data_IF_777724459005
#
_entry.id   IF_777724459005
#
_cell.length_a   1.000
_cell.length_b   1.000
_cell.length_c   1.000
_cell.angle_alpha   90.00
_cell.angle_beta   90.00
_cell.angle_gamma   90.00
#
_symmetry.space_group_name_H-M   'P 1'
#
loop_
_entity.id
_entity.type
_entity.pdbx_description
1 polymer ?
#
# COMPACT_ATOMS: atom_id res chain seq x y z
N UNK A 1 -43.39 -28.43 -14.94
CA UNK A 1 -41.87 -28.70 -14.74
C UNK A 1 -41.99 -28.59 -16.16
N UNK A 2 -42.42 -29.26 -17.78
CA UNK A 2 -41.77 -28.38 -18.86
C UNK A 2 -42.23 -27.14 -19.03
N UNK A 3 -43.57 -26.54 -19.08
CA UNK A 3 -44.46 -25.35 -18.70
C UNK A 3 -43.12 -24.46 -18.10
N UNK A 4 -42.76 -25.21 -16.76
CA UNK A 4 -42.19 -24.11 -16.14
C UNK A 4 -40.59 -23.71 -16.67
N UNK A 5 -39.78 -24.33 -17.32
CA UNK A 5 -39.14 -24.58 -17.84
C UNK A 5 -38.83 -23.69 -19.45
N UNK A 6 -39.98 -23.85 -20.25
CA UNK A 6 -40.06 -22.81 -21.06
C UNK A 6 -40.39 -21.36 -21.22
N UNK A 7 -40.75 -21.16 -19.62
CA UNK A 7 -41.33 -19.93 -19.48
C UNK A 7 -39.79 -19.38 -19.38
N UNK A 8 -39.10 -20.02 -18.44
CA UNK A 8 -37.48 -19.94 -17.86
C UNK A 8 -37.08 -19.29 -19.82
N UNK A 9 -36.58 -20.30 -19.93
CA UNK A 9 -36.28 -20.13 -21.00
C UNK A 9 -36.59 -18.87 -22.24
N UNK A 10 -38.02 -18.71 -22.37
CA UNK A 10 -37.96 -17.51 -23.01
C UNK A 10 -37.94 -16.22 -21.95
N UNK A 11 -37.95 -16.19 -20.62
CA UNK A 11 -37.26 -15.12 -19.71
C UNK A 11 -35.95 -14.40 -19.92
N UNK A 12 -35.15 -15.72 -20.30
CA UNK A 12 -33.88 -15.30 -20.35
C UNK A 12 -33.39 -15.15 -21.96
N UNK A 13 -34.62 -15.54 -22.79
CA UNK A 13 -33.98 -14.76 -24.31
C UNK A 13 -34.13 -13.41 -24.14
N UNK A 14 -35.68 -12.97 -23.44
CA UNK A 14 -36.10 -11.48 -23.29
C UNK A 14 -34.92 -10.73 -22.40
N UNK A 15 -34.42 -11.20 -21.46
CA UNK A 15 -32.95 -10.69 -20.47
C UNK A 15 -31.76 -10.62 -21.91
N UNK A 16 -31.13 -11.09 -22.45
CA UNK A 16 -30.46 -10.76 -23.66
C UNK A 16 -30.74 -9.38 -24.23
N UNK A 17 -31.90 -9.68 -25.03
CA UNK A 17 -32.62 -8.22 -25.99
C UNK A 17 -32.42 -6.92 -25.02
N UNK A 18 -33.22 -7.38 -23.74
CA UNK A 18 -32.59 -6.03 -22.92
C UNK A 18 -31.58 -5.94 -22.18
N UNK A 19 -30.39 -6.25 -22.27
CA UNK A 19 -29.06 -6.18 -22.06
C UNK A 19 -28.53 -5.76 -23.51
N UNK A 20 -28.64 -6.24 -24.39
CA UNK A 20 -28.55 -5.46 -25.81
C UNK A 20 -28.52 -3.85 -25.88
N UNK A 21 -30.09 -3.97 -25.83
CA UNK A 21 -30.44 -2.41 -25.34
C UNK A 21 -29.95 -1.36 -24.48
N UNK A 22 -29.86 -1.95 -23.38
CA UNK A 22 -29.04 -1.34 -22.28
C UNK A 22 -27.65 -0.82 -22.40
N UNK A 23 -26.64 -2.08 -23.21
CA UNK A 23 -25.70 -1.61 -23.54
C UNK A 23 -25.51 -0.57 -24.74
N UNK A 24 -26.09 -1.14 -25.54
CA UNK A 24 -26.44 0.10 -26.51
C UNK A 24 -26.52 1.80 -26.34
N UNK A 25 -27.65 1.71 -25.39
CA UNK A 25 -27.80 3.22 -24.73
C UNK A 25 -26.92 3.89 -24.03
N UNK A 26 -25.88 2.99 -23.03
CA UNK A 26 -25.14 3.34 -22.35
C UNK A 26 -23.57 3.92 -23.08
N UNK A 27 -23.51 2.78 -23.99
CA UNK A 27 -22.47 3.10 -25.01
C UNK A 27 -22.74 4.43 -25.80
N UNK A 28 -23.83 4.72 -25.84
CA UNK A 28 -24.57 6.16 -27.26
C UNK A 28 -24.29 7.46 -26.48
N UNK A 29 -24.88 7.26 -24.99
CA UNK A 29 -24.87 8.33 -24.17
C UNK A 29 -23.55 8.54 -23.56
N UNK A 30 -22.47 7.43 -23.39
CA UNK A 30 -20.97 8.16 -23.66
C UNK A 30 -20.20 8.60 -24.83
N UNK A 31 -20.44 7.66 -25.54
CA UNK A 31 -19.58 7.91 -26.73
C UNK A 31 -20.00 9.15 -27.73
N UNK A 32 -20.97 9.90 -27.76
CA UNK A 32 -21.54 11.27 -27.75
C UNK A 32 -20.86 12.37 -27.09
N UNK A 33 -20.05 12.47 -26.16
CA UNK A 33 -19.29 12.89 -25.32
C UNK A 33 -18.18 12.63 -25.19
N UNK A 34 -17.92 11.16 -25.89
CA UNK A 34 -15.93 10.56 -25.74
C UNK A 34 -15.43 12.15 -26.00
N UNK A 35 -15.29 13.35 -26.52
CA UNK A 35 -14.13 14.43 -26.37
C UNK A 35 -14.22 15.38 -25.54
N UNK A 36 -15.36 15.14 -24.75
CA UNK A 36 -15.10 16.31 -23.28
C UNK A 36 -13.78 15.35 -22.60
N UNK A 37 -12.88 16.21 -22.18
CA UNK A 37 -11.80 15.09 -20.68
C UNK A 37 -12.78 14.83 -19.84
N UNK A 38 -13.33 15.50 -19.08
CA UNK A 38 -14.27 15.36 -17.57
C UNK A 38 -14.97 13.91 -18.15
N UNK A 39 -15.26 13.31 -19.30
CA UNK A 39 -16.00 12.13 -19.62
C UNK A 39 -15.32 10.78 -19.47
N UNK A 40 -14.13 11.09 -20.23
CA UNK A 40 -12.92 10.61 -19.97
C UNK A 40 -12.55 10.30 -18.58
N UNK A 41 -12.04 11.38 -17.52
CA UNK A 41 -11.50 11.06 -16.72
C UNK A 41 -12.39 10.32 -15.71
N UNK A 42 -13.95 10.87 -15.56
CA UNK A 42 -14.49 10.07 -14.62
C UNK A 42 -14.93 8.65 -15.25
N UNK A 43 -14.31 7.37 -15.98
CA UNK A 43 -14.34 6.40 -16.28
C UNK A 43 -13.16 5.96 -15.00
N UNK A 44 -13.89 4.96 -14.02
CA UNK A 44 -12.77 4.16 -13.09
C UNK A 44 -11.88 3.29 -14.34
N UNK A 45 -10.74 3.15 -14.94
CA UNK A 45 -10.09 2.31 -15.85
C UNK A 45 -9.83 0.98 -15.28
N UNK A 46 -9.14 0.95 -13.93
CA UNK A 46 -9.37 -0.17 -12.51
C UNK A 46 -10.69 -0.84 -12.64
N UNK A 47 -11.70 -0.07 -12.60
CA UNK A 47 -12.55 -0.84 -12.15
C UNK A 47 -13.17 -1.60 -13.56
N UNK A 48 -13.13 -0.67 -14.92
CA UNK A 48 -13.47 -1.47 -16.11
C UNK A 48 -12.53 -2.90 -16.52
N UNK A 49 -11.25 -2.75 -16.27
CA UNK A 49 -10.60 -3.99 -16.19
C UNK A 49 -10.91 -5.32 -15.28
N UNK A 50 -11.37 -5.06 -14.45
CA UNK A 50 -11.63 -5.92 -13.09
C UNK A 50 -13.04 -6.21 -14.10
N UNK A 51 -13.77 -5.40 -14.85
CA UNK A 51 -14.93 -6.44 -15.41
C UNK A 51 -14.52 -6.85 -16.38
N UNK A 52 -13.41 -6.80 -17.38
CA UNK A 52 -13.14 -6.83 -18.58
C UNK A 52 -12.53 -8.40 -18.15
N UNK A 53 -11.72 -8.55 -17.31
CA UNK A 53 -11.12 -9.79 -16.40
C UNK A 53 -11.83 -10.88 -16.03
N UNK A 54 -13.15 -10.43 -15.29
CA UNK A 54 -14.57 -11.10 -14.47
C UNK A 54 -15.22 -12.08 -16.01
N UNK A 55 -15.12 -10.98 -17.22
CA UNK A 55 -15.75 -11.37 -18.47
C UNK A 55 -15.39 -12.64 -19.09
N UNK A 56 -14.33 -12.45 -19.12
CA UNK A 56 -13.21 -13.22 -19.78
C UNK A 56 -13.31 -14.82 -19.27
N UNK A 57 -13.17 -14.60 -17.58
CA UNK A 57 -13.49 -16.13 -17.15
C UNK A 57 -14.63 -16.48 -17.13
N UNK A 58 -15.80 -15.66 -17.12
CA UNK A 58 -16.57 -16.35 -17.44
C UNK A 58 -17.11 -16.84 -18.86
N UNK A 59 -16.49 -16.47 -20.01
CA UNK A 59 -16.84 -16.76 -21.43
C UNK A 59 -15.66 -17.94 -21.54
N UNK A 60 -14.98 -18.22 -20.98
CA UNK A 60 -13.87 -19.54 -19.87
C UNK A 60 -14.73 -20.50 -19.82
N UNK A 61 -15.59 -20.24 -19.12
CA UNK A 61 -16.41 -21.00 -17.80
C UNK A 61 -17.58 -22.22 -19.21
N UNK A 62 -18.37 -20.88 -19.60
CA UNK A 62 -19.42 -21.63 -20.45
C UNK A 62 -18.81 -21.86 -21.98
N UNK A 63 -17.53 -21.85 -22.50
CA UNK A 63 -16.95 -22.66 -23.39
C UNK A 63 -16.59 -23.87 -23.24
N UNK A 64 -15.91 -23.78 -22.10
CA UNK A 64 -15.05 -25.09 -21.63
C UNK A 64 -15.70 -26.13 -20.30
N UNK A 65 -16.62 -25.55 -19.43
CA UNK A 65 -17.00 -26.15 -18.39
C UNK A 65 -18.46 -26.31 -18.20
N UNK A 66 -19.07 -25.50 -18.91
CA UNK A 66 -21.14 -25.51 -18.92
C UNK A 66 -21.14 -24.81 -20.18
N UNK A 67 -21.64 -25.47 -21.16
CA UNK A 67 -22.20 -25.00 -22.05
C UNK A 67 -23.26 -24.18 -22.26
N UNK A 68 -23.30 -22.82 -22.16
CA UNK A 68 -24.79 -21.90 -22.31
C UNK A 68 -24.01 -20.63 -23.29
N UNK A 69 -24.79 -20.88 -24.44
CA UNK A 69 -24.49 -20.03 -25.53
C UNK A 69 -25.63 -18.84 -25.24
N UNK A 70 -26.52 -18.55 -24.17
CA UNK A 70 -27.48 -17.06 -24.10
C UNK A 70 -26.18 -16.57 -23.18
N UNK A 71 -25.48 -17.16 -22.01
CA UNK A 71 -24.67 -16.57 -21.13
C UNK A 71 -23.55 -16.35 -21.94
N UNK A 72 -23.00 -16.95 -22.67
CA UNK A 72 -21.63 -16.33 -23.12
C UNK A 72 -22.20 -14.89 -24.44
N UNK A 73 -23.39 -14.94 -25.05
CA UNK A 73 -23.68 -13.58 -25.72
C UNK A 73 -23.86 -12.51 -24.56
N UNK A 74 -24.81 -12.81 -23.15
CA UNK A 74 -25.30 -11.91 -22.49
C UNK A 74 -23.46 -11.24 -21.86
N UNK A 75 -22.95 -11.91 -21.96
CA UNK A 75 -20.95 -11.32 -21.10
C UNK A 75 -20.35 -10.71 -22.14
N UNK A 76 -20.47 -11.27 -23.62
CA UNK A 76 -20.12 -10.77 -24.48
C UNK A 76 -20.35 -9.11 -24.78
N UNK A 77 -21.75 -9.20 -24.28
CA UNK A 77 -21.88 -7.76 -24.76
C UNK A 77 -21.78 -6.98 -24.09
N UNK A 78 -21.12 -7.35 -22.50
CA UNK A 78 -20.98 -6.27 -21.46
C UNK A 78 -19.21 -6.16 -21.52
N UNK A 79 -18.33 -7.32 -22.12
CA UNK A 79 -17.27 -7.43 -22.42
C UNK A 79 -16.67 -5.83 -23.84
N UNK A 80 -17.62 -5.86 -24.82
CA UNK A 80 -17.70 -5.35 -26.08
C UNK A 80 -17.91 -3.55 -25.25
N UNK A 81 -18.83 -3.77 -24.18
CA UNK A 81 -19.56 -2.22 -23.44
C UNK A 81 -18.21 -1.98 -22.90
N UNK A 82 -17.51 -2.54 -22.26
CA UNK A 82 -16.30 -2.52 -21.62
C UNK A 82 -15.13 -2.12 -22.52
N UNK A 83 -14.85 -2.58 -23.49
CA UNK A 83 -13.51 -2.50 -24.50
C UNK A 83 -14.09 -0.87 -24.97
N UNK A 84 -15.35 -0.32 -25.31
CA UNK A 84 -15.70 0.99 -25.86
C UNK A 84 -15.46 1.82 -24.26
N UNK A 85 -15.52 1.61 -23.42
CA UNK A 85 -15.31 2.15 -21.91
C UNK A 85 -14.10 2.50 -22.03
N UNK A 86 -13.45 1.88 -22.11
CA UNK A 86 -11.57 1.43 -21.73
C UNK A 86 -10.80 2.30 -22.82
N UNK A 87 -11.59 2.39 -23.77
CA UNK A 87 -10.98 2.70 -25.15
C UNK A 87 -11.20 4.86 -24.74
N UNK A 88 -12.38 5.15 -24.17
CA UNK A 88 -12.70 6.22 -23.93
C UNK A 88 -12.37 7.10 -22.84
N UNK A 89 -12.42 6.27 -21.62
CA UNK A 89 -10.97 6.42 -20.74
C UNK A 89 -9.57 6.83 -20.79
N UNK A 90 -9.08 6.17 -21.96
CA UNK A 90 -7.96 6.73 -22.49
C UNK A 90 -7.66 8.09 -22.99
N UNK A 91 -8.92 8.95 -23.29
CA UNK A 91 -9.04 10.06 -23.67
C UNK A 91 -8.63 10.15 -25.49
N UNK A 92 -8.21 9.04 -25.78
CA UNK A 92 -8.39 8.76 -27.20
C UNK A 92 -8.59 10.31 -28.24
N UNK A 93 -10.26 10.55 -28.05
CA UNK A 93 -10.89 11.32 -28.95
C UNK A 93 -11.02 12.77 -28.21
N UNK A 94 -10.33 13.33 -27.04
CA UNK A 94 -10.26 14.48 -25.79
C UNK A 94 -9.05 15.31 -27.40
N UNK A 95 -9.77 16.62 -27.42
CA UNK A 95 -9.08 17.76 -28.35
C UNK A 95 -7.41 17.90 -28.02
N UNK A 96 -6.18 17.86 -28.53
CA UNK A 96 -5.25 18.26 -27.96
C UNK A 96 -4.32 17.12 -27.62
N UNK A 97 -4.78 15.51 -26.88
CA UNK A 97 -3.94 14.72 -26.85
C UNK A 97 -3.82 13.58 -28.44
N UNK A 98 -4.18 14.24 -29.63
CA UNK A 98 -4.37 12.97 -30.30
C UNK A 98 -2.71 12.69 -31.30
N UNK A 99 -1.96 13.08 -30.55
CA UNK A 99 -0.47 12.90 -31.07
C UNK A 99 0.19 11.41 -30.48
N UNK A 100 -0.48 11.27 -29.35
CA UNK A 100 0.30 10.18 -28.26
C UNK A 100 -0.28 8.78 -28.57
N UNK A 101 0.39 7.84 -28.16
CA UNK A 101 0.60 6.03 -28.28
C UNK A 101 -0.92 5.89 -27.50
N UNK A 102 -2.04 5.02 -27.75
CA UNK A 102 -3.30 4.51 -26.75
C UNK A 102 -2.36 3.95 -25.65
N UNK A 103 -0.95 3.37 -25.51
CA UNK A 103 -0.13 2.41 -24.61
C UNK A 103 0.04 3.97 -23.66
N UNK A 104 0.57 5.15 -24.21
CA UNK A 104 0.88 6.40 -23.33
C UNK A 104 -0.34 7.49 -22.67
N UNK A 105 -1.49 6.83 -23.50
CA UNK A 105 -2.98 7.35 -23.08
C UNK A 105 -3.19 6.80 -21.90
N UNK A 106 -3.17 5.66 -22.44
CA UNK A 106 -3.77 4.10 -20.95
C UNK A 106 -2.60 4.56 -19.82
N UNK A 107 -1.52 4.18 -19.54
CA UNK A 107 -0.86 4.84 -18.67
C UNK A 107 -0.80 6.30 -17.77
N UNK A 108 -1.39 7.31 -18.43
CA UNK A 108 -1.61 8.59 -18.26
C UNK A 108 -2.75 8.54 -17.34
N UNK A 109 -3.57 7.82 -17.82
CA UNK A 109 -5.04 7.64 -17.49
C UNK A 109 -5.17 6.78 -16.10
N UNK A 110 -4.26 5.67 -15.82
CA UNK A 110 -4.30 5.07 -14.57
C UNK A 110 -3.37 5.81 -13.50
N UNK A 111 -2.60 6.31 -14.20
CA UNK A 111 -1.91 7.45 -13.38
C UNK A 111 -2.84 8.29 -12.51
N UNK A 112 -3.96 9.31 -13.47
CA UNK A 112 -4.70 9.82 -13.29
C UNK A 112 -5.86 9.17 -11.94
N UNK A 113 -6.07 7.91 -12.26
CA UNK A 113 -7.40 7.20 -11.58
C UNK A 113 -6.11 6.88 -9.97
N UNK A 114 -4.76 6.82 -9.86
CA UNK A 114 -4.87 6.62 -9.03
C UNK A 114 -4.15 7.84 -8.07
N UNK A 115 -4.40 8.80 -8.63
CA UNK A 115 -4.55 10.04 -8.14
C UNK A 115 -5.57 10.57 -7.45
N UNK A 116 -6.81 10.08 -8.26
CA UNK A 116 -8.24 10.18 -7.57
C UNK A 116 -8.36 9.01 -6.10
N UNK A 117 -7.43 8.08 -6.29
CA UNK A 117 -7.85 7.04 -5.28
C UNK A 117 -7.15 7.77 -3.94
N UNK A 118 -6.24 8.61 -4.33
CA UNK A 118 -5.39 9.31 -3.38
C UNK A 118 -5.96 10.60 -3.16
N UNK A 119 -7.13 11.15 -3.70
CA UNK A 119 -7.81 12.12 -3.27
C UNK A 119 -9.10 12.01 -2.65
N UNK A 120 -9.05 10.84 -2.72
CA UNK A 120 -10.50 10.06 -1.88
C UNK A 120 -9.91 10.17 -0.47
N UNK A 121 -8.64 9.75 -0.34
CA UNK A 121 -7.63 9.29 1.16
C UNK A 121 -7.63 11.05 1.45
N UNK A 122 -7.53 11.79 0.90
CA UNK A 122 -7.06 13.32 1.30
C UNK A 122 -8.60 13.84 2.70
N UNK A 123 -10.08 13.42 1.57
CA UNK A 123 -11.30 13.86 2.18
C UNK A 123 -11.75 12.73 3.17
N UNK A 124 -11.42 12.28 3.79
CA UNK A 124 -11.40 11.63 5.13
C UNK A 124 -10.91 12.30 6.22
N UNK A 125 -11.61 11.95 7.30
CA UNK A 125 -11.59 12.38 8.69
C UNK A 125 -10.52 12.91 9.32
N UNK A 126 -10.03 14.23 9.77
CA UNK A 126 -8.98 14.16 10.57
C UNK A 126 -8.82 12.97 11.53
N UNK A 127 -7.78 12.11 11.63
CA UNK A 127 -7.55 11.25 12.13
C UNK A 127 -6.97 11.89 13.90
N UNK A 128 -7.13 11.13 14.80
CA UNK A 128 -6.25 10.93 15.73
C UNK A 128 -4.70 11.36 15.79
N UNK A 129 -4.09 12.24 16.53
CA UNK A 129 -2.83 12.45 16.24
C UNK A 129 -1.80 12.77 15.08
N UNK A 130 -3.01 13.31 14.51
CA UNK A 130 -2.82 14.00 12.91
C UNK A 130 -1.03 14.45 12.66
N UNK A 131 -0.80 14.96 13.40
CA UNK A 131 0.72 15.76 13.54
C UNK A 131 1.76 14.87 13.96
N UNK A 132 1.48 13.33 14.31
CA UNK A 132 2.52 12.77 14.49
C UNK A 132 2.04 11.91 12.96
N UNK A 133 1.43 11.85 12.42
CA UNK A 133 1.12 11.19 11.07
C UNK A 133 2.17 12.23 10.02
N UNK A 134 1.54 12.91 10.22
CA UNK A 134 2.67 14.48 9.07
C UNK A 134 4.07 14.00 9.70
N UNK A 135 4.00 14.01 10.45
CA UNK A 135 5.70 13.43 10.86
C UNK A 135 6.34 12.48 10.67
N UNK A 136 5.73 11.52 10.90
CA UNK A 136 6.21 9.91 10.17
C UNK A 136 5.71 10.53 8.33
N UNK A 137 5.24 10.56 7.89
CA UNK A 137 5.05 10.58 6.72
C UNK A 137 6.29 11.08 6.17
N UNK A 138 6.42 12.76 6.16
CA UNK A 138 7.81 13.81 6.28
C UNK A 138 9.39 12.84 6.80
N UNK A 139 9.03 12.18 7.86
CA UNK A 139 10.54 10.97 8.07
C UNK A 139 10.70 9.96 7.18
N UNK A 140 9.59 9.44 5.94
CA UNK A 140 9.44 8.73 4.99
C UNK A 140 10.00 9.27 3.46
N UNK A 141 9.49 10.35 3.59
CA UNK A 141 9.82 11.14 2.69
C UNK A 141 11.25 11.69 2.79
N UNK A 142 11.75 11.75 3.65
CA UNK A 142 13.26 12.15 3.83
C UNK A 142 14.30 11.09 3.84
N UNK A 143 13.81 10.29 3.89
CA UNK A 143 14.78 8.79 4.74
C UNK A 143 15.96 8.44 3.91
N UNK A 144 15.87 8.74 2.77
CA UNK A 144 17.39 8.79 1.78
C UNK A 144 17.95 10.29 1.82
N UNK A 145 17.41 11.14 2.58
CA UNK A 145 17.81 12.80 2.54
C UNK A 145 17.38 13.31 1.37
N UNK A 146 16.41 12.82 0.40
CA UNK A 146 15.79 13.69 -0.43
C UNK A 146 14.24 13.82 -0.58
N UNK A 147 14.00 14.94 -0.68
CA UNK A 147 12.30 15.13 -0.58
C UNK A 147 12.34 15.65 -2.02
N UNK A 148 11.25 14.75 -2.61
CA UNK A 148 10.77 14.81 -3.99
C UNK A 148 9.55 15.87 -4.04
N UNK A 149 9.63 16.64 -4.68
CA UNK A 149 8.47 17.87 -5.37
C UNK A 149 6.99 17.15 -5.00
N UNK A 150 7.10 16.31 -5.61
CA UNK A 150 5.93 15.16 -5.51
C UNK A 150 5.45 14.83 -4.24
N UNK A 151 6.39 14.10 -3.50
CA UNK A 151 5.92 13.38 -2.41
C UNK A 151 5.73 14.82 -1.15
N UNK A 152 6.53 15.79 -1.22
CA UNK A 152 5.88 17.29 -0.98
C UNK A 152 4.70 17.52 -0.79
N UNK A 153 4.70 17.45 -1.86
CA UNK A 153 2.84 18.17 -2.57
C UNK A 153 1.36 17.03 -1.77
N UNK A 154 2.38 15.86 -1.82
CA UNK A 154 1.41 14.79 -0.80
C UNK A 154 0.95 15.02 0.53
N UNK A 155 2.51 15.33 0.79
CA UNK A 155 2.42 15.49 2.40
C UNK A 155 1.66 17.11 2.91
N UNK A 156 2.23 18.19 1.99
CA UNK A 156 1.28 19.39 2.32
C UNK A 156 0.22 19.55 1.47
N UNK A 157 -0.46 18.40 0.99
CA UNK A 157 -1.81 18.03 0.93
C UNK A 157 -3.10 17.71 2.04
N UNK A 158 -2.10 16.93 2.53
CA UNK A 158 -3.03 16.15 3.74
C UNK A 158 -2.64 16.94 5.17
N UNK A 159 -1.54 18.06 5.31
CA UNK A 159 -1.54 18.64 6.75
C UNK A 159 -2.79 19.77 6.47
N UNK A 160 -2.75 20.20 5.12
CA UNK A 160 -3.66 21.20 4.40
C UNK A 160 -4.88 21.06 5.22
N UNK A 161 -5.40 19.76 4.35
CA UNK A 161 -6.81 19.54 4.95
C UNK A 161 -7.15 19.00 6.30
N UNK A 162 -5.71 18.94 7.34
CA UNK A 162 -6.12 18.75 8.55
C UNK A 162 -6.00 19.75 9.39
N UNK A 163 -5.79 21.39 8.87
CA UNK A 163 -5.12 21.96 9.36
C UNK A 163 -3.88 22.05 10.04
N UNK A 164 -3.07 21.55 9.98
CA UNK A 164 -1.86 21.57 10.64
C UNK A 164 -0.88 22.03 9.84
N UNK A 165 0.09 23.00 10.29
CA UNK A 165 0.89 23.74 10.23
C UNK A 165 2.69 22.70 9.62
N UNK A 166 2.33 22.58 8.69
CA UNK A 166 4.28 21.94 8.02
C UNK A 166 4.38 22.62 7.66
N UNK A 167 6.29 22.35 8.10
CA UNK A 167 7.02 22.82 7.94
C UNK A 167 8.11 22.19 7.78
N UNK A 168 8.70 22.07 6.59
CA UNK A 168 10.21 21.19 6.30
C UNK A 168 11.08 21.43 6.96
N UNK A 169 11.48 22.45 7.45
CA UNK A 169 12.89 23.33 8.22
C UNK A 169 12.37 23.11 9.72
N UNK A 170 10.93 22.72 10.51
CA UNK A 170 10.77 22.42 11.33
C UNK A 170 10.82 21.12 11.70
N UNK A 171 10.13 20.14 11.00
CA UNK A 171 10.63 19.06 11.06
C UNK A 171 11.91 18.21 10.93
N UNK A 172 12.79 19.28 9.67
CA UNK A 172 14.23 18.61 9.91
C UNK A 172 14.68 19.05 10.85
N UNK A 173 14.39 19.67 12.16
CA UNK A 173 15.67 19.75 13.51
C UNK A 173 16.10 19.06 14.25
N UNK A 174 15.39 17.61 14.07
CA UNK A 174 15.66 16.42 14.85
C UNK A 174 16.40 15.50 13.87
N UNK A 175 16.81 15.68 12.61
CA UNK A 175 17.32 14.85 11.79
C UNK A 175 18.77 15.01 11.42
N UNK A 176 19.30 13.86 11.59
CA UNK A 176 20.75 14.18 11.25
C UNK A 176 20.99 13.59 9.73
N UNK A 177 22.03 13.92 8.25
CA UNK A 177 22.03 13.63 7.18
C UNK A 177 22.98 12.37 7.34
N UNK A 178 22.42 11.29 6.61
CA UNK A 178 22.86 10.07 6.13
C UNK A 178 22.98 9.19 7.35
N UNK A 179 22.29 9.32 8.28
CA UNK A 179 22.60 9.02 9.65
C UNK A 179 21.25 7.30 10.20
N UNK A 180 21.63 6.38 9.91
CA UNK A 180 21.25 5.52 10.45
C UNK A 180 20.10 5.54 11.49
N UNK A 181 20.30 6.35 12.41
CA UNK A 181 19.69 7.26 13.81
C UNK A 181 18.13 7.68 13.01
N UNK A 182 18.16 8.21 11.79
CA UNK A 182 17.37 8.58 11.19
C UNK A 182 15.91 6.82 11.17
N UNK A 183 16.39 6.11 10.53
CA UNK A 183 15.60 5.17 10.42
C UNK A 183 15.10 4.79 12.15
N UNK A 184 15.58 4.90 13.29
CA UNK A 184 15.09 4.55 14.41
C UNK A 184 14.09 5.39 15.13
N UNK A 185 14.58 6.64 14.49
CA UNK A 185 13.90 8.13 14.50
C UNK A 185 12.51 7.82 14.00
N UNK A 186 12.38 7.23 12.98
CA UNK A 186 11.10 6.71 12.44
C UNK A 186 10.51 5.75 12.79
N UNK A 187 10.81 4.60 13.56
CA UNK A 187 10.53 3.85 14.03
C UNK A 187 9.65 3.63 15.31
N UNK A 188 10.56 4.48 16.26
CA UNK A 188 9.94 4.87 17.54
C UNK A 188 8.78 6.00 17.22
N UNK A 189 8.99 6.98 16.12
CA UNK A 189 7.68 7.66 15.65
C UNK A 189 6.75 6.85 15.57
N UNK A 190 6.67 5.64 14.66
CA UNK A 190 5.63 4.93 14.58
C UNK A 190 5.31 3.93 15.65
N UNK A 191 6.14 3.61 16.92
CA UNK A 191 5.92 2.88 18.01
C UNK A 191 5.29 3.97 19.00
N UNK A 192 5.69 5.47 19.43
CA UNK A 192 4.57 6.46 19.55
C UNK A 192 3.44 6.10 19.55
N UNK A 193 2.79 6.30 17.53
CA UNK A 193 1.61 6.51 17.00
C UNK A 193 0.88 5.21 17.68
N UNK A 194 1.48 4.02 17.57
CA UNK A 194 0.69 3.03 18.02
C UNK A 194 0.48 3.10 19.32
N UNK A 195 1.01 3.32 19.74
CA UNK A 195 0.87 3.12 21.68
C UNK A 195 -0.20 4.48 21.85
N UNK A 196 -0.77 5.20 20.80
CA UNK A 196 -1.78 6.20 21.34
C UNK A 196 -3.11 5.38 20.95
N UNK A 197 -2.84 4.03 20.93
CA UNK A 197 -4.35 3.28 20.33
C UNK A 197 -5.20 3.74 19.58
N UNK A 198 -4.56 3.97 18.50
CA UNK A 198 -5.02 4.57 17.26
C UNK A 198 -6.40 3.69 16.87
N UNK A 199 -7.62 3.97 16.57
CA UNK A 199 -8.41 2.86 15.48
C UNK A 199 -7.67 2.34 14.75
N UNK A 200 -8.40 0.60 14.38
CA UNK A 200 -7.98 -0.10 13.68
C UNK A 200 -7.86 0.69 12.34
N UNK A 201 -8.82 0.88 11.92
CA UNK A 201 -9.39 1.62 10.49
C UNK A 201 -8.29 3.19 10.31
N UNK A 202 -7.94 3.51 11.29
CA UNK A 202 -6.80 4.66 11.33
C UNK A 202 -5.73 4.37 10.89
N UNK A 203 -5.13 2.95 11.22
CA UNK A 203 -4.08 2.22 11.35
C UNK A 203 -3.87 1.85 9.75
N UNK A 204 -5.05 1.35 9.23
CA UNK A 204 -5.12 0.89 8.01
C UNK A 204 -4.93 1.82 6.72
N UNK A 205 -5.67 3.11 7.06
CA UNK A 205 -5.47 4.37 6.28
C UNK A 205 -4.05 4.56 6.10
N UNK A 206 -2.90 4.54 7.56
CA UNK A 206 -1.73 5.05 7.59
C UNK A 206 -0.72 4.37 6.72
N UNK A 207 -1.39 2.61 7.17
CA UNK A 207 -0.10 1.96 5.38
C UNK A 207 -0.54 2.56 4.45
N UNK A 208 -1.91 2.91 4.12
CA UNK A 208 -2.30 3.34 2.47
C UNK A 208 -1.63 4.72 2.08
N UNK A 209 -1.65 5.60 2.99
CA UNK A 209 -1.05 6.86 3.03
C UNK A 209 0.31 6.68 3.21
N UNK A 210 1.16 5.30 3.47
CA UNK A 210 2.58 5.23 3.52
C UNK A 210 2.78 4.47 1.61
N UNK A 211 2.22 3.93 1.88
CA UNK A 211 2.52 2.90 0.14
C UNK A 211 1.57 4.33 -1.06
N UNK A 212 0.86 5.32 -0.77
CA UNK A 212 0.97 6.15 -2.12
C UNK A 212 2.14 7.66 -1.45
N UNK A 213 2.63 7.55 -0.97
CA UNK A 213 4.13 8.21 -0.64
C UNK A 213 5.25 7.45 -1.45
N UNK A 214 5.73 6.63 -0.85
CA UNK A 214 6.63 5.51 -1.53
C UNK A 214 6.82 5.92 -2.82
N UNK A 215 5.53 5.29 -3.33
CA UNK A 215 4.92 5.41 -4.53
C UNK A 215 4.87 6.76 -5.68
N UNK A 216 4.61 7.50 -5.19
CA UNK A 216 4.27 9.13 -5.72
C UNK A 216 5.12 9.23 -6.95
N UNK A 217 6.15 9.28 -6.70
CA UNK A 217 7.93 9.81 -8.05
C UNK A 217 8.08 8.44 -9.19
N UNK A 218 7.39 7.49 -9.10
CA UNK A 218 7.79 6.06 -9.60
C UNK A 218 9.15 5.32 -9.47
N UNK A 219 10.07 5.94 -8.15
CA UNK A 219 11.08 5.60 -8.27
C UNK A 219 11.31 4.85 -6.57
N UNK A 220 11.18 3.79 -6.05
CA UNK A 220 11.65 3.36 -4.79
C UNK A 220 13.01 2.65 -4.57
N UNK A 221 13.57 3.60 -3.62
CA UNK A 221 14.89 3.41 -2.99
C UNK A 221 14.83 2.40 -2.04
N UNK A 222 16.43 1.52 -1.78
CA UNK A 222 16.76 0.94 -1.23
C UNK A 222 15.63 1.15 0.08
N UNK A 223 16.54 2.25 0.71
CA UNK A 223 16.07 3.09 2.02
C UNK A 223 14.21 2.58 1.92
N UNK A 224 13.61 3.24 1.65
CA UNK A 224 12.39 3.53 1.50
C UNK A 224 11.53 1.67 1.72
N UNK A 225 12.43 1.29 0.47
CA UNK A 225 12.03 -0.37 0.48
C UNK A 225 11.89 -1.31 1.65
N UNK A 226 13.13 -1.08 2.83
CA UNK A 226 13.55 -0.78 4.05
C UNK A 226 12.29 -1.21 5.26
N UNK A 227 12.20 0.47 4.72
CA UNK A 227 11.47 1.22 6.00
C UNK A 227 10.12 0.43 5.88
N UNK A 228 9.88 0.45 4.48
CA UNK A 228 8.08 0.37 4.28
C UNK A 228 7.99 -1.28 4.91
N UNK A 229 9.11 -1.84 4.44
CA UNK A 229 9.03 -3.65 5.15
C UNK A 229 8.78 -3.68 6.86
N UNK A 230 9.63 -2.46 7.62
CA UNK A 230 9.38 -2.64 8.76
C UNK A 230 8.08 -1.98 9.85
N UNK A 231 7.63 -0.85 8.82
CA UNK A 231 6.17 0.31 9.20
C UNK A 231 5.31 -0.58 9.24
N UNK A 232 4.79 -1.42 7.53
CA UNK A 232 4.03 -2.52 7.39
C UNK A 232 3.59 -3.37 8.22
N UNK A 233 4.76 -4.27 8.66
CA UNK A 233 4.60 -5.27 9.66
C UNK A 233 4.38 -4.87 11.18
N UNK A 234 4.60 -3.57 12.03
CA UNK A 234 4.67 -3.09 13.00
C UNK A 234 2.57 -2.43 12.77
N UNK A 235 2.41 -2.18 11.71
CA UNK A 235 0.89 -2.07 11.16
C UNK A 235 0.04 -3.20 11.45
N UNK A 236 0.34 -4.28 10.69
CA UNK A 236 -0.05 -5.25 10.35
C UNK A 236 -0.26 -6.48 11.73
N UNK A 237 1.30 -5.96 12.83
CA UNK A 237 0.63 -6.95 14.45
C UNK A 237 -0.11 -6.46 15.02
N UNK A 238 -0.15 -4.61 14.83
CA UNK A 238 -1.39 -3.65 15.92
C UNK A 238 -2.48 -3.88 15.12
N UNK A 239 -2.95 -4.33 13.74
CA UNK A 239 -4.21 -4.35 13.66
C UNK A 239 -4.87 -5.71 13.52
N UNK A 240 -3.97 -6.78 14.07
CA UNK A 240 -4.12 -8.13 14.26
C UNK A 240 -4.29 -8.71 15.85
N UNK A 241 -4.15 -8.00 16.27
CA UNK A 241 -3.60 -8.07 17.68
C UNK A 241 -2.49 -9.00 17.88
N UNK A 242 -1.48 -8.81 17.14
CA UNK A 242 -0.86 -9.94 17.58
C UNK A 242 -0.56 -11.42 16.94
N UNK A 243 -1.93 -11.21 16.08
CA UNK A 243 -1.84 -13.13 15.41
C UNK A 243 -1.13 -12.98 13.77
N UNK A 244 -0.85 -11.98 13.57
CA UNK A 244 -0.04 -12.40 12.34
C UNK A 244 1.02 -12.88 12.62
N UNK A 245 1.24 -14.18 11.79
CA UNK A 245 2.77 -15.26 12.15
C UNK A 245 3.77 -14.40 11.22
N UNK A 246 4.25 -13.12 11.47
CA UNK A 246 5.56 -12.43 10.68
C UNK A 246 6.41 -12.89 11.41
N UNK A 247 7.72 -12.94 10.18
CA UNK A 247 8.84 -13.70 10.40
C UNK A 247 9.37 -12.68 11.81
N UNK A 248 9.72 -12.54 12.51
CA UNK A 248 10.14 -11.72 13.64
C UNK A 248 11.94 -11.64 13.70
N UNK A 249 12.45 -10.79 13.41
CA UNK A 249 13.83 -10.59 13.60
C UNK A 249 14.53 -9.92 15.20
N UNK A 250 14.70 -10.97 15.46
CA UNK A 250 15.16 -10.52 17.09
C UNK A 250 16.39 -10.05 16.91
N UNK A 251 16.91 -8.54 17.68
CA UNK A 251 18.79 -8.71 17.75
C UNK A 251 18.93 -9.30 19.26
N UNK A 252 20.08 -9.69 19.22
CA UNK A 252 21.12 -9.78 20.20
C UNK A 252 21.79 -9.40 20.46
N UNK A 253 22.53 -8.94 21.40
CA UNK A 253 23.31 -8.53 22.26
C UNK A 253 24.27 -9.50 22.78
N UNK A 254 25.51 -9.71 22.37
CA UNK A 254 26.70 -11.02 22.49
C UNK A 254 27.38 -10.29 23.33
N UNK A 255 27.57 -10.00 25.14
CA UNK A 255 29.11 -9.33 25.93
C UNK A 255 29.97 -10.71 25.89
N UNK A 256 31.32 -9.91 25.05
CA UNK A 256 32.37 -11.03 25.13
C UNK A 256 32.76 -10.68 26.61
N UNK A 257 33.13 -9.46 27.34
CA UNK A 257 33.76 -9.32 28.37
C UNK A 257 32.86 -8.79 29.69
N UNK A 258 33.22 -8.60 30.87
CA UNK A 258 32.00 -7.81 32.13
C UNK A 258 32.07 -6.24 31.39
N UNK A 259 32.83 -5.61 31.35
CA UNK A 259 32.60 -4.29 31.06
C UNK A 259 31.55 -4.38 30.01
N UNK A 260 31.14 -4.67 29.09
CA UNK A 260 30.21 -5.17 28.05
C UNK A 260 28.94 -5.42 28.85
N UNK A 261 28.80 -6.16 29.77
CA UNK A 261 27.60 -6.13 30.84
C UNK A 261 27.37 -5.01 31.32
N UNK A 262 28.25 -4.27 31.91
CA UNK A 262 28.02 -2.94 32.43
C UNK A 262 27.56 -2.13 30.97
N UNK A 263 28.07 -1.80 30.18
CA UNK A 263 27.97 -0.73 29.13
C UNK A 263 26.43 -1.49 28.77
N UNK A 264 25.94 -2.46 28.46
CA UNK A 264 24.53 -2.54 27.96
C UNK A 264 23.31 -2.23 29.19
N UNK A 265 24.08 -2.89 29.95
CA UNK A 265 22.79 -2.47 31.45
C UNK A 265 22.66 -1.01 31.89
N UNK A 266 23.95 -0.21 31.22
CA UNK A 266 23.64 1.48 31.41
C UNK A 266 22.97 1.88 30.06
N UNK A 267 22.95 1.23 29.25
CA UNK A 267 22.41 2.18 27.60
C UNK A 267 20.92 1.47 27.47
N UNK A 268 20.07 0.15 28.27
CA UNK A 268 19.05 0.43 27.59
C UNK A 268 19.05 -0.75 29.67
N UNK A 269 18.29 -0.16 30.37
CA UNK A 269 17.93 -0.42 31.53
C UNK A 269 16.69 -1.90 31.64
N UNK A 270 16.35 -2.50 32.45
CA UNK A 270 15.71 -3.88 31.92
C UNK A 270 15.48 -4.67 30.80
N UNK A 271 17.20 -5.07 29.92
CA UNK A 271 16.90 -5.56 29.68
C UNK A 271 16.74 -6.95 29.24
N UNK A 272 15.86 -7.76 28.90
CA UNK A 272 15.49 -9.42 28.75
C UNK A 272 17.09 -10.11 28.80
N UNK A 273 17.46 -11.03 29.82
CA UNK A 273 18.85 -12.00 29.24
C UNK A 273 18.07 -13.17 28.80
N UNK A 274 18.84 -13.32 27.46
CA UNK A 274 18.29 -14.77 27.37
C UNK A 274 19.68 -15.63 27.47
N UNK A 275 19.44 -16.97 27.88
CA UNK A 275 20.46 -18.13 27.64
C UNK A 275 20.08 -18.62 26.59
N UNK A 276 21.77 -18.50 25.67
CA UNK A 276 22.08 -19.25 24.38
C UNK A 276 23.16 -20.23 24.98
N UNK A 277 23.19 -21.00 23.42
CA UNK A 277 23.95 -21.78 23.45
C UNK A 277 25.52 -20.94 23.06
N UNK A 278 26.11 -20.39 23.44
CA UNK A 278 26.88 -19.63 23.01
C UNK A 278 27.11 -18.46 24.43
N UNK A 279 26.28 -18.54 25.48
CA UNK A 279 26.15 -18.40 27.47
C UNK A 279 24.96 -16.90 26.88
N UNK A 280 25.26 -16.02 27.68
CA UNK A 280 23.93 -15.21 28.29
C UNK A 280 24.42 -13.77 26.80
N UNK A 281 22.89 -13.73 26.56
CA UNK A 281 22.88 -12.77 25.62
C UNK A 281 21.56 -11.61 26.00
N UNK A 282 21.64 -10.73 25.57
CA UNK A 282 20.62 -9.43 26.04
C UNK A 282 19.66 -9.20 24.49
N UNK A 283 18.13 -9.79 24.98
CA UNK A 283 17.36 -8.69 23.52
C UNK A 283 17.02 -7.92 23.69
N UNK A 284 17.67 -6.94 22.41
CA UNK A 284 17.11 -5.54 22.34
C UNK A 284 15.57 -5.13 21.73
N UNK A 285 15.25 -6.55 21.07
CA UNK A 285 13.43 -6.11 20.27
C UNK A 285 14.14 -6.86 19.49
N UNK A 286 12.43 -7.22 18.73
CA UNK A 286 12.59 -7.67 17.85
C UNK A 286 12.05 -7.27 16.22
N UNK A 287 11.94 -7.23 15.13
CA UNK A 287 12.24 -6.44 13.61
C UNK A 287 11.53 -7.59 13.07
N UNK A 288 10.52 -6.84 11.91
CA UNK A 288 9.94 -7.28 10.74
C UNK A 288 10.86 -7.03 9.29
N UNK A 289 11.73 -6.39 9.34
CA UNK A 289 12.57 -6.17 8.42
C UNK A 289 14.26 -6.96 9.03
N UNK A 290 14.46 -8.10 8.39
CA UNK A 290 15.99 -8.37 8.63
C UNK A 290 17.06 -7.49 8.08
N UNK A 291 17.20 -6.55 7.00
CA UNK A 291 17.53 -5.60 6.81
C UNK A 291 17.69 -4.37 7.43
N UNK A 292 16.46 -4.21 8.52
CA UNK A 292 16.00 -3.55 9.59
C UNK A 292 17.11 -3.75 10.53
N UNK A 293 16.89 -5.27 11.07
CA UNK A 293 17.88 -6.07 12.09
C UNK A 293 18.98 -5.82 12.43
N UNK A 294 19.72 -5.90 10.94
CA UNK A 294 20.54 -5.55 10.81
C UNK A 294 21.48 -4.54 11.24
N UNK A 295 20.87 -3.36 10.38
CA UNK A 295 21.30 -1.88 10.68
C UNK A 295 21.08 -1.41 11.99
N UNK A 296 20.06 -1.93 12.93
CA UNK A 296 20.19 -1.69 14.52
C UNK A 296 21.42 -2.21 14.94
N UNK A 297 21.71 -3.65 14.90
CA UNK A 297 22.97 -4.30 14.67
C UNK A 297 23.81 -3.46 14.67
N UNK A 298 24.56 -2.89 13.35
CA UNK A 298 25.62 -1.99 13.37
C UNK A 298 25.82 -0.60 14.09
N UNK A 299 24.40 -0.35 14.65
CA UNK A 299 24.55 0.54 15.40
C UNK A 299 25.41 0.17 16.92
N UNK A 300 24.89 -0.90 17.59
CA UNK A 300 25.70 -1.30 18.27
C UNK A 300 27.09 -1.48 18.85
N UNK A 301 27.49 -2.03 17.09
CA UNK A 301 28.73 -1.95 16.92
C UNK A 301 29.88 -1.19 16.42
N UNK A 302 29.19 -0.25 16.40
CA UNK A 302 29.77 0.94 16.33
C UNK A 302 30.66 1.63 17.80
N UNK A 303 29.99 0.81 18.81
CA UNK A 303 30.27 0.94 20.21
C UNK A 303 30.86 -0.24 20.65
N UNK A 304 31.57 -0.73 19.80
CA UNK A 304 32.07 -2.35 19.84
C UNK A 304 31.41 -3.38 20.88
N UNK A 305 29.89 -3.09 20.96
CA UNK A 305 29.03 -4.18 21.49
C UNK A 305 29.41 -5.68 20.13
N UNK A 306 29.15 -6.39 20.34
CA UNK A 306 28.94 -8.01 19.34
C UNK A 306 27.65 -8.08 19.54
N UNK A 307 26.74 -8.16 18.08
CA UNK A 307 25.20 -7.89 17.87
C UNK A 307 25.34 -9.17 16.59
N UNK A 308 24.01 -10.03 17.35
CA UNK A 308 23.60 -10.74 16.35
C UNK A 308 22.22 -11.11 15.89
N UNK A 309 21.62 -11.15 14.69
CA UNK A 309 20.05 -11.01 14.06
C UNK A 309 19.79 -12.55 14.43
N UNK A 310 18.40 -12.63 15.18
CA UNK A 310 18.04 -13.96 14.91
C UNK A 310 16.63 -14.41 14.49
N UNK A 311 16.20 -15.35 13.58
CA UNK A 311 15.12 -15.20 13.56
C UNK A 311 14.10 -15.72 14.58
N UNK A 312 12.99 -15.94 14.97
CA UNK A 312 12.15 -16.74 16.33
C UNK A 312 11.36 -17.75 15.32
N UNK A 313 11.26 -17.62 14.18
CA UNK A 313 10.11 -18.59 13.71
C UNK A 313 11.15 -19.82 13.18
N UNK A 314 12.48 -19.78 13.60
CA UNK A 314 13.18 -21.23 13.40
C UNK A 314 13.57 -22.58 14.37
N UNK A 315 12.29 -21.94 15.50
CA UNK A 315 12.03 -22.85 16.66
C UNK A 315 10.61 -23.12 16.61
N UNK A 316 9.89 -23.69 16.12
CA UNK A 316 9.44 -25.01 16.54
C UNK A 316 10.59 -26.11 16.80
N UNK A 317 10.48 -26.78 17.87
CA UNK A 317 11.08 -28.16 18.25
C UNK A 317 12.66 -28.51 18.17
N UNK A 318 13.18 -27.98 18.97
CA UNK A 318 13.88 -28.56 19.60
C UNK A 318 13.78 -28.67 21.30
N UNK A 319 12.96 -29.03 22.17
CA UNK A 319 12.74 -29.17 22.97
C UNK A 319 12.33 -30.64 23.35
#
# INVERSE_FOLDING_TARGET
MKDFISIILVLTQVSVIVTTVQVYLRINKIWKRKHEEEVAASQSIAGILLLVGNCVLWIFYYIWVETDMLSIVDTSLYLIESFVFLLISTGLWVKGKSNRSLWQLAKSALKLERKESTYLLKKMFKPSNAEIIISILHQIAMIDDDLDPKEREIIEAFAKEWNINYSVDELNKNRKDGDSYNFILLRDSMTKYLSTNPPKEQTLQMQSMIEALITADDVVSDEEELIQKELIGMIVEYTTDGKAKDNKFSVLIVPQNLEHHEVVESIIPNTVRVNTSGGVAYSIGSYYSKKYAELVCEQYRKINLFTIVYNIDNQELKQ
#
